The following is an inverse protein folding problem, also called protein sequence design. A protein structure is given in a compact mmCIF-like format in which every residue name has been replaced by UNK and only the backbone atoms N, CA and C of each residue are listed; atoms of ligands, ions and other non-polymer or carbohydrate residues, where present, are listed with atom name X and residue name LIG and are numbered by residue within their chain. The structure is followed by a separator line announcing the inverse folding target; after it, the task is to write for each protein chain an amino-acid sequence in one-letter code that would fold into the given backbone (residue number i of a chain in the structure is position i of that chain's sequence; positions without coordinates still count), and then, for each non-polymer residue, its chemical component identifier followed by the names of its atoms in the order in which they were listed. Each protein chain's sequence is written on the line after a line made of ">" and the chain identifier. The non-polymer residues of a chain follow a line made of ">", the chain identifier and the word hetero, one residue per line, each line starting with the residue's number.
data_IF_260843149565
#
_entry.id   IF_260843149565
#
_cell.length_a   1.000
_cell.length_b   1.000
_cell.length_c   1.000
_cell.angle_alpha   90.00
_cell.angle_beta   90.00
_cell.angle_gamma   90.00
#
_symmetry.space_group_name_H-M   'P 1'
#
loop_
_entity.id
_entity.type
_entity.pdbx_description
1 polymer ?
#
# COMPACT_ATOMS: atom_id res chain seq x y z
N UNK A 1 2.35 35.71 -11.15
CA UNK A 1 1.79 34.87 -11.60
C UNK A 1 2.70 33.80 -11.28
N UNK A 2 2.21 32.36 -10.70
CA UNK A 2 3.25 31.06 -10.66
C UNK A 2 3.30 30.48 -11.70
N UNK A 3 4.61 30.11 -12.64
CA UNK A 3 4.13 29.71 -13.87
C UNK A 3 3.45 28.12 -13.41
N UNK A 4 2.57 28.31 -14.57
CA UNK A 4 1.46 27.27 -14.38
C UNK A 4 2.49 25.77 -14.92
N UNK A 5 3.43 25.60 -14.29
CA UNK A 5 4.69 24.36 -14.73
C UNK A 5 3.19 22.74 -14.36
N UNK A 6 3.38 22.21 -15.31
CA UNK A 6 3.05 21.01 -15.73
C UNK A 6 3.04 20.05 -13.92
N UNK A 7 2.46 19.86 -13.33
CA UNK A 7 3.13 19.21 -11.79
C UNK A 7 3.22 17.67 -12.54
N UNK A 8 4.59 17.53 -11.96
CA UNK A 8 5.23 16.09 -12.42
C UNK A 8 4.20 14.96 -12.04
N UNK A 9 4.34 14.22 -12.59
CA UNK A 9 3.14 12.82 -12.58
C UNK A 9 3.65 12.16 -11.54
N UNK A 10 5.04 11.62 -11.51
CA UNK A 10 5.71 10.73 -10.89
C UNK A 10 6.04 11.69 -9.38
N UNK A 11 5.22 12.76 -9.09
CA UNK A 11 5.55 13.61 -7.56
C UNK A 11 4.54 12.10 -6.40
N UNK A 12 5.15 12.49 -5.85
CA UNK A 12 4.57 11.54 -4.09
C UNK A 12 3.30 12.05 -3.81
N UNK A 13 2.77 12.77 -4.38
CA UNK A 13 1.48 13.49 -4.37
C UNK A 13 0.64 12.38 -5.05
N UNK A 14 0.70 11.80 -6.47
CA UNK A 14 0.06 11.00 -6.95
C UNK A 14 0.37 9.96 -6.83
N UNK A 15 2.01 9.47 -6.30
CA UNK A 15 2.41 7.80 -6.05
C UNK A 15 1.68 7.45 -4.67
N UNK A 16 0.85 7.81 -3.65
CA UNK A 16 0.23 7.20 -2.26
C UNK A 16 -0.67 6.60 -2.35
N UNK A 17 -0.26 5.58 -2.01
CA UNK A 17 -1.58 4.29 -1.42
C UNK A 17 -2.49 4.53 -1.44
N UNK A 18 -3.54 4.34 -2.35
CA UNK A 18 -4.56 4.51 -2.20
C UNK A 18 -5.00 5.77 -3.62
N UNK A 19 -3.95 6.47 -4.06
CA UNK A 19 -4.10 7.73 -5.00
C UNK A 19 -4.31 6.22 -6.67
N UNK A 20 -3.40 5.52 -6.66
CA UNK A 20 -3.06 4.59 -7.74
C UNK A 20 -4.29 3.55 -7.05
N UNK A 21 -4.99 2.88 -8.46
CA UNK A 21 -5.58 1.34 -8.30
C UNK A 21 -4.25 0.70 -8.29
N UNK A 22 -4.59 -0.84 -7.16
CA UNK A 22 -3.33 -1.50 -7.84
C UNK A 22 -3.24 -2.31 -9.36
N UNK A 23 -1.77 -2.36 -9.96
CA UNK A 23 -1.98 -3.16 -11.25
C UNK A 23 -0.88 -3.97 -10.84
N UNK A 24 -2.18 -5.28 -11.52
CA UNK A 24 -1.07 -6.55 -11.53
C UNK A 24 -2.13 -7.50 -10.99
N UNK A 25 -2.98 -7.21 -10.70
CA UNK A 25 -4.88 -8.21 -10.81
C UNK A 25 -5.82 -7.55 -11.30
N UNK A 26 -6.30 -8.58 -11.88
CA UNK A 26 -7.47 -7.91 -12.71
C UNK A 26 -8.36 -7.82 -11.53
N UNK A 27 -9.80 -7.32 -11.58
CA UNK A 27 -11.32 -6.88 -10.68
C UNK A 27 -11.57 -8.49 -10.48
N UNK A 28 -11.16 -9.60 -11.00
CA UNK A 28 -11.83 -10.96 -9.96
C UNK A 28 -11.00 -11.59 -9.35
N UNK A 29 -9.72 -11.08 -9.88
CA UNK A 29 -8.44 -11.45 -8.51
C UNK A 29 -9.03 -10.76 -7.84
N UNK A 30 -8.89 -9.62 -7.51
CA UNK A 30 -9.02 -8.77 -6.10
C UNK A 30 -10.61 -8.73 -5.89
N UNK A 31 -11.20 -9.06 -6.32
CA UNK A 31 -12.37 -9.37 -5.42
C UNK A 31 -12.29 -10.43 -5.05
N UNK A 32 -11.98 -12.02 -5.49
CA UNK A 32 -11.37 -13.10 -4.64
C UNK A 32 -10.43 -13.17 -3.31
N UNK A 33 -9.60 -12.11 -3.78
CA UNK A 33 -9.01 -12.25 -2.37
C UNK A 33 -9.67 -11.21 -1.41
N UNK A 34 -10.78 -10.34 -1.82
CA UNK A 34 -11.31 -9.17 -0.50
C UNK A 34 -12.29 -10.69 0.39
N UNK A 35 -12.87 -12.09 -0.62
CA UNK A 35 -14.13 -12.64 0.06
C UNK A 35 -12.73 -13.39 0.77
N UNK A 36 -11.92 -13.96 0.16
CA UNK A 36 -11.03 -14.89 0.86
C UNK A 36 -10.77 -14.37 2.58
N UNK A 37 -10.11 -13.02 2.18
CA UNK A 37 -9.93 -12.27 3.68
C UNK A 37 -11.20 -12.14 4.47
N UNK A 38 -12.13 -11.47 3.85
CA UNK A 38 -13.28 -11.75 4.52
C UNK A 38 -13.72 -13.32 5.59
N UNK A 39 -13.50 -14.61 4.64
CA UNK A 39 -13.69 -15.72 4.93
C UNK A 39 -12.57 -16.23 5.86
N UNK A 40 -11.64 -15.56 5.94
CA UNK A 40 -10.61 -15.68 7.04
C UNK A 40 -10.75 -15.08 8.51
N UNK A 41 -12.26 -13.97 8.80
CA UNK A 41 -12.03 -13.38 9.36
C UNK A 41 -11.65 -11.71 9.95
N UNK A 42 -10.65 -11.56 8.44
CA UNK A 42 -9.87 -10.77 7.97
C UNK A 42 -8.44 -10.80 8.45
N UNK A 43 -8.25 -12.11 8.46
CA UNK A 43 -6.63 -12.27 9.00
C UNK A 43 -5.78 -12.91 7.93
N UNK A 44 -4.67 -12.24 7.76
CA UNK A 44 -4.24 -12.61 6.41
C UNK A 44 -2.70 -11.89 6.13
N UNK A 45 -1.66 -12.54 5.43
CA UNK A 45 -0.58 -11.85 4.94
C UNK A 45 -0.46 -11.43 3.63
N UNK A 46 -0.15 -10.35 3.18
CA UNK A 46 0.43 -10.00 2.20
C UNK A 46 2.19 -9.79 1.67
N UNK A 47 2.27 -10.90 1.16
CA UNK A 47 3.87 -10.91 1.19
C UNK A 47 4.81 -10.66 -0.14
N UNK A 48 5.69 -10.01 0.00
CA UNK A 48 6.88 -9.20 -1.43
C UNK A 48 8.03 -8.82 -1.25
N UNK A 49 8.73 -8.15 -1.98
CA UNK A 49 9.95 -7.50 -1.74
C UNK A 49 9.22 -5.46 -1.67
N UNK A 50 10.18 -5.20 -1.16
CA UNK A 50 9.98 -3.29 -0.91
C UNK A 50 9.61 -3.06 -2.34
N UNK A 51 8.63 -2.00 -2.42
CA UNK A 51 7.69 -1.22 -3.92
C UNK A 51 7.13 -1.95 -4.39
N UNK A 52 6.43 -3.37 -3.97
CA UNK A 52 5.92 -4.14 -4.92
C UNK A 52 4.07 -3.68 -4.92
N UNK A 53 3.90 -2.75 -4.29
CA UNK A 53 2.59 -2.12 -3.99
C UNK A 53 2.24 -3.03 -3.19
N UNK A 54 2.58 -3.66 -1.94
CA UNK A 54 1.38 -4.33 -0.97
C UNK A 54 0.70 -3.02 -0.22
N UNK A 55 1.18 -2.13 0.17
CA UNK A 55 0.53 -0.96 0.95
C UNK A 55 -0.68 -0.85 -0.16
N UNK A 56 -0.82 -0.38 -1.36
CA UNK A 56 -1.68 -0.07 -2.67
C UNK A 56 -3.09 -0.94 -2.42
N UNK A 57 -2.62 -2.77 -2.47
CA UNK A 57 -2.71 -3.63 -2.68
C UNK A 57 -3.84 -3.87 -1.09
N UNK A 58 -3.45 -3.30 -0.24
CA UNK A 58 -4.25 -3.41 1.00
C UNK A 58 -5.27 -2.33 0.99
N UNK A 59 -5.06 -1.33 0.54
CA UNK A 59 -5.94 -0.14 0.83
C UNK A 59 -7.30 -0.83 -0.30
N UNK A 60 -6.71 -0.94 -1.50
CA UNK A 60 -7.79 -1.93 -2.85
C UNK A 60 -8.64 -3.11 -2.21
N UNK A 61 -8.06 -3.96 -1.48
CA UNK A 61 -8.62 -4.54 -0.86
C UNK A 61 -9.56 -4.47 0.48
N UNK A 62 -9.69 -3.08 1.47
CA UNK A 62 -10.27 -2.43 2.28
C UNK A 62 -11.25 -1.95 1.60
N UNK A 63 -11.22 -1.23 0.38
CA UNK A 63 -12.40 -0.82 -0.84
C UNK A 63 -13.33 -1.61 -1.29
N UNK A 64 -12.91 -2.84 -1.40
CA UNK A 64 -13.47 -3.90 -2.06
C UNK A 64 -14.39 -4.65 -0.80
N UNK A 65 -13.30 -4.91 0.56
CA UNK A 65 -14.29 -5.53 1.14
C UNK A 65 -15.84 -4.92 2.07
N UNK A 66 -15.39 -3.54 2.02
CA UNK A 66 -16.67 -2.59 2.44
C UNK A 66 -17.90 -2.43 1.27
N UNK A 67 -17.17 -3.23 0.34
CA UNK A 67 -18.32 -3.37 -0.66
C UNK A 67 -19.40 -4.56 -0.79
N UNK A 68 -18.39 -5.44 -0.25
CA UNK A 68 -18.61 -6.77 -0.29
C UNK A 68 -19.66 -7.30 1.30
N UNK A 69 -19.00 -6.57 2.14
CA UNK A 69 -19.40 -7.04 3.38
C UNK A 69 -20.87 -6.30 3.90
N UNK A 70 -22.12 -6.37 4.23
CA UNK A 70 -23.03 -6.10 5.05
C UNK A 70 -22.51 -5.32 6.71
N UNK A 71 -21.47 -6.08 6.73
CA UNK A 71 -20.93 -5.37 8.22
C UNK A 71 -19.72 -4.32 8.20
N UNK A 72 -19.85 -3.63 9.12
CA UNK A 72 -18.99 -2.22 9.10
C UNK A 72 -17.73 -2.77 9.45
N UNK A 73 -16.80 -2.56 8.55
CA UNK A 73 -15.47 -2.85 9.07
C UNK A 73 -14.44 -1.74 9.46
N UNK A 74 -14.29 -1.69 10.45
CA UNK A 74 -13.02 -0.64 11.27
C UNK A 74 -11.87 -1.52 11.11
N UNK A 75 -10.98 -0.24 10.03
CA UNK A 75 -9.33 -0.90 9.79
C UNK A 75 -8.92 0.37 10.56
N UNK A 76 -7.65 -0.35 11.42
CA UNK A 76 -7.20 0.46 12.43
C UNK A 76 -5.34 0.44 11.24
N UNK A 77 -4.69 1.37 10.98
CA UNK A 77 -3.88 1.42 10.23
C UNK A 77 -2.55 1.62 10.95
N UNK A 78 -1.56 0.79 11.31
CA UNK A 78 -0.15 0.80 12.12
C UNK A 78 1.01 0.76 11.15
N UNK A 79 1.30 2.01 11.07
CA UNK A 79 2.91 1.65 10.32
C UNK A 79 3.90 2.33 11.66
N UNK A 80 4.80 1.53 11.76
CA UNK A 80 6.19 1.69 12.71
C UNK A 80 7.11 2.54 12.11
N UNK A 81 7.28 3.95 12.78
CA UNK A 81 8.01 5.16 12.32
C UNK A 81 9.79 4.62 12.55
N UNK A 82 10.26 4.37 12.10
CA UNK A 82 11.90 4.21 12.45
C UNK A 82 12.51 5.78 12.58
N UNK A 83 12.40 5.61 14.52
CA UNK A 83 13.18 6.89 14.67
C UNK A 83 12.92 6.74 16.34
N UNK A 84 13.88 7.85 17.46
CA UNK A 84 14.48 7.45 18.40
C UNK A 84 13.23 7.65 19.57
N UNK A 85 11.76 7.98 18.71
CA UNK A 85 10.79 7.56 20.12
C UNK A 85 9.75 6.76 19.02
N UNK A 86 8.91 5.61 19.64
CA UNK A 86 8.87 4.04 19.30
C UNK A 86 7.25 4.98 19.34
N UNK A 87 6.83 5.79 18.27
CA UNK A 87 5.39 5.97 18.09
C UNK A 87 4.77 5.05 16.95
N UNK A 88 3.86 4.32 17.54
CA UNK A 88 2.92 3.48 16.68
C UNK A 88 2.24 4.21 16.10
N UNK A 89 2.04 4.70 15.07
CA UNK A 89 0.75 5.80 14.38
C UNK A 89 -0.55 5.18 13.85
N UNK A 90 -1.52 4.90 14.27
CA UNK A 90 -2.82 4.91 14.29
C UNK A 90 -3.84 5.76 13.21
N UNK A 91 -3.69 5.72 11.85
CA UNK A 91 -4.91 6.37 11.24
C UNK A 91 -5.93 6.05 10.90
N UNK A 92 -7.01 6.40 11.07
CA UNK A 92 -8.55 6.28 10.63
C UNK A 92 -8.41 6.86 9.37
N UNK A 93 -9.43 5.59 9.16
CA UNK A 93 -9.68 5.90 7.66
C UNK A 93 -10.07 6.72 6.58
N UNK A 94 -9.58 6.42 5.77
CA UNK A 94 -9.40 7.48 4.49
C UNK A 94 -9.72 8.74 4.16
N UNK A 95 -9.53 9.66 5.47
CA UNK A 95 -9.73 11.07 4.74
C UNK A 95 -9.05 12.01 5.88
N UNK A 96 -7.65 12.66 5.24
CA UNK A 96 -7.19 13.60 5.69
C UNK A 96 -6.07 12.92 6.91
N UNK A 97 -4.83 13.14 6.53
CA UNK A 97 -3.74 12.41 7.79
C UNK A 97 -3.82 13.90 8.57
N UNK A 98 -4.35 13.22 9.61
CA UNK A 98 -3.85 14.22 11.24
C UNK A 98 -2.98 13.92 11.98
N UNK A 99 -2.19 14.40 12.32
CA UNK A 99 -0.77 13.72 13.39
C UNK A 99 -1.37 13.59 14.52
N UNK A 100 -0.82 12.76 15.12
CA UNK A 100 -0.38 12.56 16.61
C UNK A 100 -1.17 11.87 17.30
N UNK A 101 -2.46 10.94 17.82
CA UNK A 101 -3.14 10.33 18.89
C UNK A 101 -2.71 9.18 18.76
N UNK A 102 -2.30 8.28 20.04
CA UNK A 102 -2.42 6.46 20.47
C UNK A 102 -2.84 5.71 19.83
N UNK A 103 -3.25 4.88 19.98
CA UNK A 103 -4.46 4.10 19.53
C UNK A 103 -4.74 4.24 20.61
N UNK A 104 -5.63 4.50 20.83
CA UNK A 104 -7.10 4.30 21.78
C UNK A 104 -7.93 3.76 20.74
N UNK A 105 -8.21 2.26 21.24
CA UNK A 105 -9.23 1.81 20.70
C UNK A 105 -10.76 2.34 21.50
N UNK A 106 -11.04 2.98 20.77
CA UNK A 106 -12.59 3.74 21.33
C UNK A 106 -12.91 2.61 20.79
N UNK A 107 -14.11 2.22 21.66
CA UNK A 107 -15.54 1.02 21.79
C UNK A 107 -16.33 1.95 20.67
N UNK A 108 -16.57 2.35 20.31
CA UNK A 108 -17.83 2.87 19.49
C UNK A 108 -18.07 1.57 18.85
N UNK A 109 -18.06 0.28 19.01
CA UNK A 109 -18.51 -0.61 18.67
C UNK A 109 -20.41 -1.34 18.41
N UNK A 110 -20.37 -0.68 17.54
CA UNK A 110 -21.88 -1.30 17.04
C UNK A 110 -22.03 -2.36 17.09
N UNK A 111 -23.01 -3.44 17.84
CA UNK A 111 -23.01 -4.79 18.10
C UNK A 111 -22.66 -5.96 16.74
N UNK A 112 -22.91 -5.00 15.79
CA UNK A 112 -22.41 -5.62 14.30
C UNK A 112 -21.06 -5.72 13.41
N UNK A 113 -19.79 -4.55 14.07
CA UNK A 113 -18.95 -4.32 13.53
C UNK A 113 -17.81 -5.06 13.72
N UNK A 114 -17.25 -5.55 12.41
CA UNK A 114 -15.76 -6.32 12.71
C UNK A 114 -14.83 -5.30 12.36
N UNK A 115 -13.46 -4.96 13.58
CA UNK A 115 -12.51 -4.70 13.52
C UNK A 115 -11.66 -5.17 12.92
N UNK A 116 -10.68 -4.98 11.96
CA UNK A 116 -9.31 -5.46 11.29
C UNK A 116 -7.83 -4.11 11.30
N UNK A 117 -7.07 -4.95 12.48
CA UNK A 117 -6.10 -4.28 12.47
C UNK A 117 -5.26 -4.45 11.26
N UNK A 118 -4.82 -3.49 10.38
CA UNK A 118 -3.46 -3.37 9.55
C UNK A 118 -2.24 -2.97 9.96
N UNK A 119 -1.20 -3.73 9.56
CA UNK A 119 -0.16 -3.56 10.16
C UNK A 119 0.82 -3.50 8.76
N UNK A 120 1.69 -2.42 8.62
CA UNK A 120 2.23 -2.38 7.38
C UNK A 120 3.73 -2.84 8.06
N UNK A 121 4.65 -3.57 7.10
CA UNK A 121 5.83 -4.28 7.57
C UNK A 121 6.07 -4.53 8.87
N UNK A 122 4.93 -5.93 9.19
CA UNK A 122 5.59 -6.61 10.74
C UNK A 122 6.87 -6.87 10.63
N UNK A 123 7.57 -7.06 9.84
CA UNK A 123 8.79 -7.49 10.57
C UNK A 123 9.38 -6.55 11.27
N UNK A 124 8.92 -4.95 11.14
CA UNK A 124 9.63 -3.80 12.10
C UNK A 124 9.05 -4.22 13.65
N UNK A 125 8.33 -5.49 13.87
CA UNK A 125 8.38 -5.53 15.26
C UNK A 125 9.40 -7.21 15.35
N UNK A 126 9.81 -7.44 16.87
CA UNK A 126 10.69 -8.65 17.58
C UNK A 126 9.41 -9.84 16.77
N UNK A 127 10.03 -10.93 17.29
CA UNK A 127 9.27 -12.31 17.01
C UNK A 127 8.34 -12.04 18.33
N UNK A 128 8.99 -11.83 19.90
CA UNK A 128 8.27 -12.03 20.61
C UNK A 128 6.79 -10.73 20.43
N UNK A 129 7.22 -9.54 19.67
CA UNK A 129 5.62 -9.00 19.67
C UNK A 129 4.98 -9.50 18.80
N UNK A 130 5.13 -9.62 17.84
CA UNK A 130 4.59 -10.70 16.78
C UNK A 130 3.90 -11.57 17.28
N UNK A 131 4.47 -12.61 17.99
CA UNK A 131 3.70 -13.60 18.75
C UNK A 131 2.17 -13.12 19.65
N UNK A 132 2.83 -12.17 20.56
CA UNK A 132 2.20 -11.14 21.23
C UNK A 132 0.73 -10.51 20.56
N UNK A 133 0.78 -9.64 19.40
CA UNK A 133 0.27 -9.24 18.18
C UNK A 133 -0.66 -10.25 17.99
N UNK A 134 -0.58 -11.36 17.66
CA UNK A 134 -1.48 -12.27 16.42
C UNK A 134 -2.26 -13.09 18.09
N UNK A 135 -1.85 -13.19 19.02
CA UNK A 135 -2.39 -14.09 20.10
C UNK A 135 -3.03 -12.65 20.65
N UNK A 136 -3.49 -11.42 20.73
CA UNK A 136 -4.07 -10.52 21.32
C UNK A 136 -5.46 -10.45 19.95
N UNK A 137 -4.81 -10.28 19.07
CA UNK A 137 -5.54 -10.38 18.06
C UNK A 137 -6.80 -11.74 17.93
N UNK A 138 -6.00 -12.69 18.27
CA UNK A 138 -7.13 -13.99 17.77
C UNK A 138 -7.70 -13.80 19.45
N UNK A 139 -7.40 -13.47 20.35
CA UNK A 139 -8.28 -13.80 22.14
C UNK A 139 -9.27 -12.40 21.70
N UNK A 140 -9.08 -11.59 21.26
CA UNK A 140 -10.23 -10.65 21.21
C UNK A 140 -11.11 -10.31 19.70
N UNK A 141 -10.88 -11.65 19.07
CA UNK A 141 -11.47 -11.91 17.62
C UNK A 141 -11.34 -10.53 16.91
N UNK A 142 -10.46 -10.16 16.78
CA UNK A 142 -9.82 -8.86 15.53
C UNK A 142 -9.01 -9.53 14.44
N UNK A 143 -9.53 -9.39 13.23
CA UNK A 143 -8.83 -9.50 12.41
C UNK A 143 -7.45 -8.86 12.11
N UNK A 144 -6.08 -9.66 11.54
CA UNK A 144 -5.14 -9.02 11.82
C UNK A 144 -4.66 -9.26 10.29
N UNK A 145 -4.75 -8.08 9.24
CA UNK A 145 -3.93 -8.15 7.94
C UNK A 145 -2.85 -7.77 7.86
N UNK A 146 -1.49 -8.19 7.81
CA UNK A 146 -0.18 -7.58 7.66
C UNK A 146 0.60 -7.82 6.36
N UNK A 147 1.27 -6.51 5.60
CA UNK A 147 1.92 -7.07 4.68
C UNK A 147 3.95 -7.35 5.61
N UNK A 148 4.20 -7.44 5.00
CA UNK A 148 5.61 -8.24 5.21
C UNK A 148 6.70 -8.88 3.93
N UNK A 149 7.86 -8.72 3.99
CA UNK A 149 8.91 -9.00 3.02
C UNK A 149 9.12 -10.27 2.90
N UNK A 150 8.57 -11.10 3.98
CA UNK A 150 8.66 -13.02 4.46
C UNK A 150 7.64 -13.20 4.96
N UNK A 151 7.39 -14.52 4.17
CA UNK A 151 5.95 -15.16 4.97
C UNK A 151 6.58 -15.37 6.54
N UNK A 152 5.33 -14.89 7.67
CA UNK A 152 5.37 -14.56 9.26
C UNK A 152 4.17 -16.00 9.26
N UNK A 153 4.82 -16.71 10.19
CA UNK A 153 4.04 -17.87 11.34
C UNK A 153 3.19 -17.85 11.99
N UNK A 154 1.83 -18.27 11.42
CA UNK A 154 0.93 -18.13 12.60
C UNK A 154 -0.14 -17.47 11.59
N UNK A 155 -0.19 -16.23 10.45
CA UNK A 155 -0.83 -16.27 9.59
C UNK A 155 -1.03 -17.10 8.28
N UNK A 156 -1.77 -16.91 7.41
CA UNK A 156 -2.59 -17.49 6.16
C UNK A 156 -1.86 -16.23 5.13
N UNK A 157 -1.51 -17.25 4.31
CA UNK A 157 -0.80 -16.06 2.99
C UNK A 157 -1.88 -16.03 1.84
N UNK A 158 -2.37 -14.57 1.79
CA UNK A 158 -3.13 -13.83 0.80
C UNK A 158 -2.75 -14.48 -0.10
N UNK A 159 -2.22 -13.69 -0.30
CA UNK A 159 -1.44 -13.33 -2.09
C UNK A 159 0.36 -12.88 -1.74
N UNK A 160 0.84 -13.41 -2.36
CA UNK A 160 2.34 -12.98 -2.97
C UNK A 160 2.77 -12.09 -3.67
N UNK A 161 3.16 -11.08 -3.70
CA UNK A 161 3.60 -10.08 -4.87
C UNK A 161 4.75 -10.21 -5.58
N UNK A 162 5.22 -10.46 -6.95
CA UNK A 162 6.23 -10.19 -7.07
C UNK A 162 6.21 -8.83 -7.95
N UNK A 163 7.58 -8.38 -8.31
CA UNK A 163 8.17 -7.67 -8.95
C UNK A 163 7.83 -7.94 -10.46
N UNK A 164 7.16 -6.90 -11.19
CA UNK A 164 6.65 -7.15 -12.51
C UNK A 164 6.95 -5.89 -13.31
N UNK A 165 8.03 -5.83 -14.42
CA UNK A 165 8.43 -4.98 -15.13
C UNK A 165 6.94 -4.57 -16.07
N UNK A 166 6.02 -5.20 -16.63
CA UNK A 166 4.68 -5.51 -17.36
C UNK A 166 3.35 -4.47 -16.34
N UNK A 167 3.58 -4.66 -14.71
CA UNK A 167 2.88 -3.77 -13.64
C UNK A 167 3.51 -2.40 -13.95
N UNK A 168 4.98 -1.63 -13.84
CA UNK A 168 5.65 -1.09 -13.70
C UNK A 168 5.08 -0.24 -15.19
N UNK A 169 5.99 -0.30 -16.39
CA UNK A 169 5.03 0.02 -17.36
C UNK A 169 3.01 0.19 -17.16
N UNK A 170 2.74 -0.36 -17.04
CA UNK A 170 1.44 0.08 -17.22
C UNK A 170 1.23 1.33 -15.93
N UNK A 171 1.86 1.28 -15.04
CA UNK A 171 1.58 2.61 -13.72
C UNK A 171 2.36 3.76 -14.55
N UNK A 172 3.55 3.70 -15.55
CA UNK A 172 4.30 4.70 -15.86
C UNK A 172 2.81 5.31 -17.00
N UNK A 173 2.37 4.41 -17.90
CA UNK A 173 1.29 4.84 -19.10
C UNK A 173 0.26 5.37 -18.48
N UNK A 174 -0.08 4.82 -17.02
CA UNK A 174 -1.53 5.26 -16.62
C UNK A 174 -1.21 6.71 -15.70
N UNK A 175 -0.12 7.23 -15.34
CA UNK A 175 0.15 8.94 -14.62
C UNK A 175 0.57 9.19 -16.24
N UNK A 176 1.24 8.97 -17.31
CA UNK A 176 1.75 10.31 -18.48
C UNK A 176 0.49 10.18 -19.30
N UNK A 177 -0.80 9.31 -19.35
CA UNK A 177 -1.73 9.29 -19.98
C UNK A 177 -2.18 10.69 -20.47
N UNK A 178 -2.20 11.76 -19.70
CA UNK A 178 -2.83 13.37 -19.77
C UNK A 178 -1.77 14.46 -19.73
N UNK A 179 -0.64 13.93 -19.78
CA UNK A 179 0.97 14.71 -20.55
C UNK A 179 1.55 14.41 -21.93
N UNK A 180 1.89 15.48 -22.18
CA UNK A 180 2.58 15.21 -23.54
C UNK A 180 4.03 14.11 -23.22
N UNK A 181 4.42 13.96 -21.91
CA UNK A 181 5.43 13.53 -21.41
C UNK A 181 5.73 11.81 -21.62
N UNK A 182 6.92 11.33 -22.62
CA UNK A 182 6.84 9.65 -22.98
C UNK A 182 8.40 9.44 -22.78
N UNK A 183 7.95 8.03 -21.80
CA UNK A 183 9.59 7.68 -21.81
C UNK A 183 9.20 6.69 -22.87
N UNK A 184 10.19 6.58 -23.42
CA UNK A 184 10.66 4.84 -24.63
C UNK A 184 10.75 3.54 -23.31
N UNK A 185 10.10 2.37 -24.50
CA UNK A 185 10.10 1.13 -24.00
C UNK A 185 11.36 0.16 -23.43
N UNK A 186 12.47 1.04 -23.97
CA UNK A 186 13.42 0.30 -23.73
C UNK A 186 13.98 1.57 -22.56
N UNK A 187 14.03 2.34 -22.56
CA UNK A 187 14.66 3.38 -21.22
C UNK A 187 13.39 3.04 -19.75
N UNK A 188 12.53 2.76 -20.22
CA UNK A 188 11.91 1.72 -18.62
C UNK A 188 12.09 0.53 -18.51
N UNK A 189 12.64 0.15 -19.71
CA UNK A 189 13.71 -1.24 -19.29
C UNK A 189 14.35 -1.28 -18.25
N UNK A 190 15.10 -0.07 -18.94
CA UNK A 190 16.83 0.08 -18.37
C UNK A 190 16.20 0.63 -16.38
N UNK A 191 15.53 1.62 -16.26
CA UNK A 191 15.21 1.89 -15.18
C UNK A 191 14.63 0.79 -14.54
N UNK A 192 13.76 0.12 -14.84
CA UNK A 192 13.27 -1.31 -13.62
C UNK A 192 14.71 -2.07 -13.51
N UNK A 193 15.28 -2.48 -14.46
CA UNK A 193 16.52 -2.93 -14.03
C UNK A 193 17.57 -2.60 -13.27
N UNK A 194 17.71 -1.04 -13.72
CA UNK A 194 19.31 -0.33 -12.55
C UNK A 194 18.46 0.03 -11.04
N UNK A 195 17.13 -0.20 -10.78
CA UNK A 195 15.97 -0.26 -9.61
C UNK A 195 16.05 -1.82 -8.85
N UNK A 196 16.66 -2.92 -9.52
CA UNK A 196 16.81 -4.28 -9.00
C UNK A 196 14.89 -4.40 -9.23
N UNK A 197 14.44 -4.28 -9.82
CA UNK A 197 12.70 -4.67 -9.79
C UNK A 197 12.08 -4.04 -8.72
N UNK A 198 12.84 -2.79 -7.91
CA UNK A 198 12.27 -1.82 -6.98
C UNK A 198 11.53 -0.79 -7.88
N UNK A 199 9.91 -1.09 -8.39
CA UNK A 199 8.65 -0.02 -8.87
C UNK A 199 8.98 1.18 -8.45
N UNK A 200 8.85 1.84 -7.25
CA UNK A 200 9.08 2.66 -6.16
C UNK A 200 10.10 3.65 -6.89
N UNK A 201 11.57 2.66 -6.63
CA UNK A 201 12.77 3.49 -6.87
C UNK A 201 12.69 3.73 -8.33
N UNK A 202 12.13 2.70 -9.22
CA UNK A 202 11.74 2.70 -10.87
C UNK A 202 10.82 4.40 -11.36
N UNK A 203 9.93 4.49 -10.59
CA UNK A 203 8.85 5.41 -10.63
C UNK A 203 9.51 7.09 -10.33
N UNK A 204 10.93 6.59 -9.06
CA UNK A 204 11.79 7.85 -8.49
C UNK A 204 12.59 8.69 -9.98
N UNK A 205 12.71 7.70 -10.54
CA UNK A 205 14.03 7.98 -11.95
C UNK A 205 13.32 8.46 -12.40
N UNK A 206 12.05 8.01 -12.80
CA UNK A 206 10.90 8.85 -13.99
C UNK A 206 10.62 10.21 -13.54
N UNK A 207 10.63 10.37 -12.03
CA UNK A 207 10.09 11.52 -12.25
C UNK A 207 11.23 12.40 -12.09
N UNK A 208 13.23 12.07 -12.08
CA UNK A 208 14.15 12.77 -12.92
C UNK A 208 14.44 12.95 -13.97
N UNK A 209 13.63 12.15 -15.18
CA UNK A 209 13.61 11.95 -16.18
C UNK A 209 12.66 13.33 -16.22
N UNK A 210 11.22 13.36 -16.10
CA UNK A 210 10.51 14.09 -16.14
C UNK A 210 11.01 15.72 -16.17
N UNK A 211 11.81 15.70 -14.72
CA UNK A 211 12.40 17.25 -14.45
C UNK A 211 13.68 17.44 -15.43
N UNK A 212 14.48 16.43 -16.22
CA UNK A 212 15.88 16.78 -16.73
C UNK A 212 14.38 17.54 -17.86
N UNK A 213 13.31 16.83 -18.69
CA UNK A 213 13.15 17.48 -20.03
C UNK A 213 12.21 18.49 -20.17
N UNK A 214 11.77 18.77 -18.96
CA UNK A 214 11.29 20.47 -18.35
C UNK A 214 12.19 21.09 -18.78
N UNK A 215 13.59 20.95 -17.81
CA UNK A 215 14.49 22.24 -17.67
C UNK A 215 15.19 22.22 -19.16
N UNK A 216 15.26 21.68 -20.38
CA UNK A 216 15.88 21.73 -21.76
C UNK A 216 14.25 22.10 -22.26
N UNK A 217 13.53 21.73 -22.13
CA UNK A 217 12.30 22.95 -23.11
C UNK A 217 12.90 24.65 -22.95
N UNK A 218 13.16 25.16 -21.58
CA UNK A 218 13.31 26.41 -21.08
C UNK A 218 14.43 27.54 -21.40
N UNK A 219 15.19 26.05 -22.30
CA UNK A 219 16.56 26.86 -22.77
C UNK A 219 16.21 27.27 -24.18
#
# INVERSE_FOLDING_TARGET
>A
MTPDWPSNPFSTRFLSPGQLSFVGLDDQALNELAEKLIQQNGNGQIVGPHGTGKTTLTFELQKRMARLSDTDINYHFVRKTIGPRRTIRTGKQASGFEDGEEPVFRQNQTPHSKTILVLDGIELLSWLQRIALIKTCLRKQIGLLVTSHRTVWGLPTLVSVKPDRSQFEAIVCQLTRDCDFQISTDRLAELYTSSNGNIREALMSCYDEFEASQAKTDC
#
